data_IF_960676188515
#
_entry.id   IF_960676188515
#
_cell.length_a   1.000
_cell.length_b   1.000
_cell.length_c   1.000
_cell.angle_alpha   90.00
_cell.angle_beta   90.00
_cell.angle_gamma   90.00
#
_symmetry.space_group_name_H-M   'P 1'
#
loop_
_entity.id
_entity.type
_entity.pdbx_description
1 polymer ?
#
# COMPACT_ATOMS: atom_id res chain seq x y z
N UNK A 1 20.34 2.13 -11.15
CA UNK A 1 20.09 2.64 -9.84
C UNK A 1 19.42 1.31 -9.37
N UNK A 2 20.04 0.42 -8.22
CA UNK A 2 19.18 -0.87 -7.68
C UNK A 2 18.43 -0.09 -6.38
N UNK A 3 17.25 0.29 -6.27
CA UNK A 3 16.73 0.77 -5.00
C UNK A 3 16.85 -0.38 -4.21
N UNK A 4 17.08 -0.62 -2.74
CA UNK A 4 17.30 -1.53 -2.07
C UNK A 4 15.53 -1.67 -1.19
N UNK A 5 15.18 -2.76 -1.51
CA UNK A 5 14.19 -3.43 -1.13
C UNK A 5 14.09 -3.19 0.31
N UNK A 6 12.97 -2.52 1.11
CA UNK A 6 12.42 -2.44 2.48
C UNK A 6 12.08 -3.91 2.25
N UNK A 7 12.33 -4.27 3.83
CA UNK A 7 11.02 -4.84 4.88
C UNK A 7 10.09 -4.47 5.19
N UNK A 8 8.89 -4.45 5.47
CA UNK A 8 8.06 -4.32 5.75
C UNK A 8 7.19 -5.12 6.89
N UNK A 9 7.17 -5.43 8.33
CA UNK A 9 6.35 -5.83 8.98
C UNK A 9 4.89 -5.62 9.64
N UNK A 10 4.08 -6.51 8.99
CA UNK A 10 2.57 -6.24 9.50
C UNK A 10 2.31 -6.90 11.33
N UNK A 11 2.02 -6.92 11.87
CA UNK A 11 0.66 -7.81 12.46
C UNK A 11 -0.61 -7.38 12.42
N UNK A 12 -1.28 -8.69 12.45
CA UNK A 12 -2.66 -8.84 11.86
C UNK A 12 -3.47 -10.02 12.53
N UNK A 13 -4.82 -10.25 12.99
CA UNK A 13 -4.89 -11.34 13.56
C UNK A 13 -5.27 -12.41 12.73
N UNK A 14 -4.99 -13.86 13.34
CA UNK A 14 -5.18 -14.68 12.56
C UNK A 14 -5.78 -15.23 11.50
N UNK A 15 -7.14 -14.84 11.73
CA UNK A 15 -7.92 -15.24 10.66
C UNK A 15 -7.87 -14.42 9.92
N UNK A 16 -7.94 -12.98 9.96
CA UNK A 16 -7.90 -12.04 8.63
C UNK A 16 -6.78 -12.89 7.80
N UNK A 17 -5.82 -13.18 8.49
CA UNK A 17 -4.56 -13.63 7.37
C UNK A 17 -4.84 -14.99 7.11
N UNK A 18 -5.36 -15.35 7.44
CA UNK A 18 -5.45 -17.17 7.12
C UNK A 18 -6.57 -16.98 5.50
N UNK A 19 -7.66 -16.14 6.21
CA UNK A 19 -8.28 -16.01 4.79
C UNK A 19 -7.92 -14.97 3.91
N UNK A 20 -7.02 -14.02 4.05
CA UNK A 20 -6.51 -13.62 2.97
C UNK A 20 -5.33 -14.57 2.27
N UNK A 21 -4.78 -15.24 3.02
CA UNK A 21 -4.24 -16.26 2.07
C UNK A 21 -4.62 -17.38 1.26
N UNK A 22 -6.03 -17.51 1.81
CA UNK A 22 -6.75 -18.33 1.11
C UNK A 22 -6.88 -18.04 -0.34
N UNK A 23 -7.76 -16.69 -0.12
CA UNK A 23 -7.86 -15.69 -1.46
C UNK A 23 -6.51 -15.77 -1.90
N UNK A 24 -5.74 -15.29 -1.66
CA UNK A 24 -4.41 -15.28 -2.73
C UNK A 24 -4.26 -16.67 -3.11
N UNK A 25 -4.21 -17.66 -2.50
CA UNK A 25 -4.27 -19.12 -3.36
C UNK A 25 -5.21 -19.35 -4.32
N UNK A 26 -6.61 -19.42 -4.21
CA UNK A 26 -7.65 -18.90 -4.80
C UNK A 26 -6.90 -18.48 -6.10
N UNK A 27 -6.27 -17.61 -6.45
CA UNK A 27 -6.39 -16.03 -7.38
C UNK A 27 -4.92 -16.69 -8.31
N UNK A 28 -4.25 -17.90 -7.43
CA UNK A 28 -3.09 -18.04 -7.44
C UNK A 28 -1.74 -16.82 -7.85
N UNK A 29 -1.66 -16.28 -6.79
CA UNK A 29 -1.24 -15.02 -6.66
C UNK A 29 -0.58 -15.03 -5.43
N UNK A 30 1.06 -15.02 -5.25
CA UNK A 30 1.21 -14.61 -4.31
C UNK A 30 0.97 -13.27 -3.07
N UNK A 31 0.78 -13.59 -1.66
CA UNK A 31 0.00 -12.89 -1.07
C UNK A 31 0.90 -11.01 -0.93
N UNK A 32 2.15 -11.17 -0.96
CA UNK A 32 2.94 -9.91 -1.07
C UNK A 32 2.74 -8.89 -2.55
N UNK A 33 2.29 -9.98 -3.36
CA UNK A 33 2.03 -9.23 -4.87
C UNK A 33 0.69 -8.53 -4.76
N UNK A 34 -0.10 -9.54 -3.76
CA UNK A 34 -1.77 -8.75 -3.65
C UNK A 34 -1.37 -7.04 -3.08
N UNK A 35 -0.16 -7.31 -1.72
CA UNK A 35 -0.38 -6.31 -1.00
C UNK A 35 0.59 -5.40 -1.32
N UNK A 36 1.31 -5.43 -2.78
CA UNK A 36 2.01 -4.44 -3.41
C UNK A 36 1.07 -3.96 -4.08
N UNK A 37 0.16 -4.46 -4.72
CA UNK A 37 -0.81 -3.70 -5.87
C UNK A 37 -1.66 -3.17 -5.24
N UNK A 38 -2.27 -3.69 -3.68
CA UNK A 38 -3.05 -2.47 -2.98
C UNK A 38 -2.63 -1.59 -3.04
N UNK A 39 -1.42 -1.40 -2.15
CA UNK A 39 -0.84 -0.39 -1.50
C UNK A 39 -0.15 0.46 -2.82
N UNK A 40 -0.26 0.24 -4.06
CA UNK A 40 -0.30 1.41 -5.08
C UNK A 40 -1.61 1.78 -5.03
N UNK A 41 -2.72 1.31 -5.72
CA UNK A 41 -3.47 1.64 -5.70
C UNK A 41 -4.62 2.94 -4.74
N UNK A 42 -4.09 2.30 -3.28
CA UNK A 42 -4.13 3.08 -2.26
C UNK A 42 -3.66 4.43 -2.48
N UNK A 43 -2.39 4.12 -2.79
CA UNK A 43 -1.57 5.53 -3.06
C UNK A 43 -1.84 6.21 -4.00
N UNK A 44 -2.31 5.66 -5.45
CA UNK A 44 -2.80 6.56 -6.22
C UNK A 44 -4.35 7.07 -6.26
N UNK A 45 -5.31 6.07 -5.58
CA UNK A 45 -6.32 6.73 -5.29
C UNK A 45 -6.69 8.14 -4.06
N UNK A 46 -5.81 7.84 -3.41
CA UNK A 46 -5.35 9.20 -2.16
C UNK A 46 -4.19 10.68 -2.96
N UNK A 47 -3.63 9.71 -3.90
CA UNK A 47 -2.43 10.87 -4.34
C UNK A 47 -3.38 12.00 -4.96
N UNK A 48 -4.70 11.11 -6.14
CA UNK A 48 -5.65 12.32 -6.36
C UNK A 48 -6.32 13.09 -5.64
N UNK A 49 -6.16 12.78 -4.37
CA UNK A 49 -7.25 13.36 -3.25
C UNK A 49 -6.06 14.51 -2.37
N UNK A 50 -4.44 14.17 -2.23
CA UNK A 50 -3.74 14.77 -1.77
C UNK A 50 -2.67 16.17 -2.74
N UNK A 51 -2.88 15.66 -3.75
CA UNK A 51 -2.79 16.60 -4.57
C UNK A 51 -3.28 18.23 -4.50
N UNK A 52 -4.60 18.36 -4.30
CA UNK A 52 -5.10 19.40 -3.60
C UNK A 52 -4.82 19.89 -2.50
N UNK A 53 -4.36 18.84 -1.74
CA UNK A 53 -4.16 19.23 -0.38
C UNK A 53 -2.25 19.59 -0.09
N UNK A 54 -1.08 19.25 -0.98
CA UNK A 54 0.36 19.48 -1.10
C UNK A 54 0.09 21.27 -1.74
N UNK A 55 -0.65 21.52 -2.47
CA UNK A 55 -0.28 22.94 -2.64
C UNK A 55 -0.51 23.87 -1.49
N UNK A 56 -1.17 23.67 -0.34
CA UNK A 56 -2.02 24.65 0.81
C UNK A 56 -0.46 24.39 1.63
N UNK A 57 0.75 23.32 1.88
CA UNK A 57 1.44 23.99 2.86
C UNK A 57 2.67 24.73 2.41
N UNK A 58 2.71 25.19 1.33
CA UNK A 58 3.84 26.02 0.78
C UNK A 58 3.88 27.47 0.81
N UNK A 59 2.81 27.48 0.87
CA UNK A 59 2.14 29.55 0.61
C UNK A 59 2.32 29.95 2.03
N UNK A 60 3.05 29.81 2.93
CA UNK A 60 2.94 30.58 4.16
C UNK A 60 3.96 30.21 4.80
N UNK A 61 5.65 30.35 5.14
CA UNK A 61 6.56 31.01 5.57
C UNK A 61 7.51 31.96 4.47
N UNK A 62 7.07 33.16 4.63
CA UNK A 62 7.80 34.66 4.24
C UNK A 62 7.69 35.50 5.66
#
# INVERSE_FOLDING_TARGET
MTGKDAGFRIRVERDLRDKFIEMCRAKDRPAAQVIRDFMRQYIDDNAAANDTQAVKKQKGHS
#
